data_IF_365884128550
#
_entry.id   IF_365884128550
#
_cell.length_a   1.000
_cell.length_b   1.000
_cell.length_c   1.000
_cell.angle_alpha   90.00
_cell.angle_beta   90.00
_cell.angle_gamma   90.00
#
_symmetry.space_group_name_H-M   'P 1'
#
loop_
_entity.id
_entity.type
_entity.pdbx_description
1 polymer ?
#
# COMPACT_ATOMS: atom_id res chain seq x y z
N UNK A 1 23.38 24.18 -25.71
CA UNK A 1 22.31 24.96 -24.43
C UNK A 1 22.69 24.54 -23.30
N UNK A 2 23.14 25.08 -22.06
CA UNK A 2 23.26 24.81 -20.88
C UNK A 2 22.21 25.78 -20.19
N UNK A 3 21.22 24.93 -19.09
CA UNK A 3 20.26 25.33 -18.48
C UNK A 3 20.69 25.48 -17.03
N UNK A 4 21.26 26.16 -16.86
CA UNK A 4 22.29 26.81 -15.74
C UNK A 4 20.89 26.70 -14.39
N UNK A 5 21.15 26.12 -13.87
CA UNK A 5 20.37 25.80 -12.87
C UNK A 5 21.26 26.89 -11.79
N UNK A 6 20.75 28.02 -11.58
CA UNK A 6 21.34 29.14 -10.75
C UNK A 6 20.33 29.35 -9.26
N UNK A 7 20.73 29.39 -8.19
CA UNK A 7 20.06 29.57 -6.63
C UNK A 7 19.19 30.67 -6.70
N UNK A 8 18.14 30.66 -6.67
CA UNK A 8 16.88 31.27 -6.56
C UNK A 8 16.00 31.80 -7.32
N UNK A 9 16.20 31.29 -8.50
CA UNK A 9 14.61 31.35 -9.66
C UNK A 9 13.64 30.45 -8.82
N UNK A 10 12.52 31.36 -8.58
CA UNK A 10 11.13 30.54 -8.21
C UNK A 10 10.61 30.38 -9.41
N UNK A 11 10.80 29.02 -10.22
CA UNK A 11 10.40 28.16 -11.11
C UNK A 11 8.93 28.44 -11.15
N UNK A 12 8.57 28.94 -11.77
CA UNK A 12 6.53 28.94 -12.12
C UNK A 12 6.13 27.78 -12.61
N UNK A 13 6.15 26.36 -13.09
CA UNK A 13 6.14 25.54 -14.07
C UNK A 13 4.71 25.11 -14.24
N UNK A 14 4.22 25.82 -14.78
CA UNK A 14 2.78 25.08 -15.47
C UNK A 14 3.33 23.70 -15.97
N UNK A 15 2.45 23.32 -15.39
CA UNK A 15 2.45 21.79 -15.70
C UNK A 15 1.46 21.22 -16.57
N UNK A 16 1.93 21.41 -17.99
CA UNK A 16 1.72 20.93 -19.25
C UNK A 16 2.64 19.64 -19.50
N UNK A 17 1.94 18.51 -18.41
CA UNK A 17 2.48 17.06 -19.03
C UNK A 17 1.74 16.39 -19.93
N UNK A 18 1.35 16.95 -21.20
CA UNK A 18 1.29 15.61 -22.25
C UNK A 18 2.69 15.64 -22.35
N UNK A 19 3.25 14.72 -21.97
CA UNK A 19 4.81 13.76 -22.60
C UNK A 19 4.53 12.81 -23.03
N UNK A 20 4.05 12.48 -24.44
CA UNK A 20 4.02 10.97 -24.78
C UNK A 20 5.56 10.43 -25.08
N UNK A 21 5.85 9.96 -23.68
CA UNK A 21 7.23 8.99 -24.11
C UNK A 21 7.22 7.74 -22.90
N UNK A 22 6.17 6.70 -23.35
CA UNK A 22 6.17 5.51 -22.34
C UNK A 22 7.69 4.92 -22.63
N UNK A 23 8.16 5.50 -22.09
CA UNK A 23 9.86 5.09 -21.70
C UNK A 23 9.60 4.39 -20.10
N UNK A 24 9.26 2.97 -19.83
CA UNK A 24 9.02 2.80 -18.75
C UNK A 24 7.67 2.49 -18.06
N UNK A 25 6.59 3.03 -19.16
CA UNK A 25 5.34 2.73 -18.38
C UNK A 25 4.78 1.53 -19.13
N UNK A 26 4.60 0.35 -18.66
CA UNK A 26 3.71 -0.99 -19.13
C UNK A 26 2.42 -0.53 -19.54
N UNK A 27 2.30 -0.50 -21.02
CA UNK A 27 1.09 -0.38 -21.82
C UNK A 27 0.18 -1.45 -21.71
N UNK A 28 -1.22 -0.54 -20.97
CA UNK A 28 -2.46 -1.08 -20.26
C UNK A 28 -3.16 -1.93 -21.31
N UNK A 29 -3.48 -3.17 -20.79
CA UNK A 29 -3.97 -4.40 -21.21
C UNK A 29 -4.48 -4.25 -22.45
N UNK A 30 -5.52 -3.23 -22.59
CA UNK A 30 -6.47 -2.75 -23.58
C UNK A 30 -5.65 -2.45 -24.74
N UNK A 31 -4.47 -1.64 -24.85
CA UNK A 31 -3.67 -1.04 -26.03
C UNK A 31 -2.52 -1.63 -26.39
N UNK A 32 -2.64 -3.01 -25.50
CA UNK A 32 -1.41 -3.85 -25.76
C UNK A 32 -1.85 -4.38 -27.34
N UNK A 33 -0.43 -4.54 -28.51
CA UNK A 33 -0.93 -5.55 -29.55
C UNK A 33 -1.09 -6.53 -29.46
N UNK A 34 -1.42 -7.35 -30.57
CA UNK A 34 -1.45 -8.62 -30.88
C UNK A 34 -0.61 -9.64 -30.53
N UNK A 35 0.49 -9.50 -30.66
CA UNK A 35 1.99 -10.15 -30.50
C UNK A 35 2.17 -10.71 -29.19
N UNK A 36 1.74 -9.06 -28.20
CA UNK A 36 1.85 -8.83 -26.69
C UNK A 36 0.95 -10.03 -25.89
N UNK A 37 -0.03 -9.94 -26.44
CA UNK A 37 -1.40 -10.23 -26.01
C UNK A 37 -1.38 -11.97 -26.12
N UNK A 38 -1.03 -12.34 -27.41
CA UNK A 38 0.01 -13.90 -27.56
C UNK A 38 0.90 -14.03 -26.64
N UNK A 39 1.53 -13.26 -26.42
CA UNK A 39 3.09 -13.73 -25.77
C UNK A 39 2.63 -14.27 -24.01
N UNK A 40 1.18 -13.07 -23.65
CA UNK A 40 1.54 -13.22 -22.42
C UNK A 40 0.48 -14.00 -22.01
N UNK A 41 -0.49 -14.62 -22.92
CA UNK A 41 -1.48 -15.82 -22.94
C UNK A 41 -0.34 -17.22 -22.87
N UNK A 42 0.90 -17.01 -23.53
CA UNK A 42 1.61 -18.59 -23.46
C UNK A 42 1.79 -18.83 -22.13
N UNK A 43 2.54 -17.14 -21.71
CA UNK A 43 3.35 -17.36 -20.50
C UNK A 43 2.17 -17.60 -19.23
N UNK A 44 0.79 -17.26 -19.12
CA UNK A 44 0.22 -17.78 -18.70
C UNK A 44 -0.52 -19.22 -18.56
N UNK A 45 -0.15 -19.44 -19.64
CA UNK A 45 -0.77 -20.98 -20.06
C UNK A 45 0.29 -22.06 -19.77
N UNK A 46 1.41 -22.04 -19.68
CA UNK A 46 2.41 -22.68 -18.65
C UNK A 46 2.18 -22.42 -17.66
N UNK A 47 1.51 -23.12 -16.81
CA UNK A 47 1.13 -22.54 -14.96
C UNK A 47 2.10 -23.44 -14.26
N UNK A 48 3.63 -23.93 -14.67
CA UNK A 48 4.60 -24.85 -14.43
C UNK A 48 4.74 -23.77 -13.17
N UNK A 49 4.58 -22.54 -13.27
CA UNK A 49 5.85 -21.39 -12.37
C UNK A 49 4.55 -21.52 -11.20
N UNK A 50 3.50 -21.54 -11.52
CA UNK A 50 2.51 -21.12 -10.19
C UNK A 50 2.15 -23.08 -9.84
N UNK A 51 2.60 -24.22 -10.48
CA UNK A 51 2.78 -25.00 -9.86
C UNK A 51 3.80 -25.54 -8.87
N UNK A 52 4.89 -24.99 -9.55
CA UNK A 52 6.14 -24.97 -8.48
C UNK A 52 6.48 -23.69 -7.31
N UNK A 53 5.64 -23.04 -7.52
CA UNK A 53 5.14 -21.87 -6.02
C UNK A 53 4.44 -23.08 -5.00
N UNK A 54 3.17 -23.25 -5.67
CA UNK A 54 2.20 -24.20 -4.64
C UNK A 54 3.17 -25.38 -3.93
N UNK A 55 4.03 -25.88 -4.97
CA UNK A 55 4.78 -27.41 -4.27
C UNK A 55 5.99 -26.79 -3.49
N UNK A 56 6.60 -25.54 -3.48
CA UNK A 56 7.64 -24.70 -3.06
C UNK A 56 6.52 -24.43 -1.65
N UNK A 57 5.01 -24.18 -1.75
CA UNK A 57 4.99 -23.53 -0.75
C UNK A 57 4.32 -22.08 -0.10
N UNK A 58 5.24 -21.44 -1.09
CA UNK A 58 4.94 -19.99 -1.60
C UNK A 58 3.24 -19.76 -2.07
N UNK A 59 2.31 -20.07 -1.65
CA UNK A 59 0.93 -19.85 -1.51
C UNK A 59 1.04 -18.22 -0.84
N UNK A 60 0.34 -17.35 -1.55
CA UNK A 60 0.61 -16.01 -1.37
C UNK A 60 -0.40 -15.64 0.36
N UNK A 61 0.39 -15.50 1.10
CA UNK A 61 -0.27 -15.16 2.56
C UNK A 61 -1.81 -15.18 2.55
N UNK A 62 -2.13 -16.00 3.21
CA UNK A 62 -3.29 -16.18 3.56
C UNK A 62 -4.34 -15.27 4.20
N UNK A 63 -5.05 -14.97 3.09
CA UNK A 63 -5.91 -13.56 3.51
C UNK A 63 -6.27 -13.43 4.81
N UNK A 64 -5.85 -12.46 5.57
CA UNK A 64 -5.72 -12.05 6.89
C UNK A 64 -7.12 -12.14 7.23
N UNK A 65 -7.75 -13.22 8.03
CA UNK A 65 -9.01 -13.13 8.27
C UNK A 65 -9.53 -11.92 9.03
N UNK A 66 -10.90 -11.39 8.39
CA UNK A 66 -11.20 -10.24 9.51
C UNK A 66 -11.42 -10.20 10.63
N UNK A 67 -10.41 -9.83 11.58
CA UNK A 67 -10.19 -9.43 12.93
C UNK A 67 -11.49 -9.09 13.48
N UNK A 68 -12.24 -9.36 14.76
CA UNK A 68 -13.38 -8.21 15.24
C UNK A 68 -12.49 -6.91 15.60
N UNK A 69 -13.33 -6.05 15.95
CA UNK A 69 -12.14 -4.71 16.72
C UNK A 69 -11.66 -4.83 17.77
N UNK A 70 -12.08 -6.03 18.72
CA UNK A 70 -11.53 -6.10 19.99
C UNK A 70 -10.04 -7.19 19.66
N UNK A 71 -10.34 -7.65 18.61
CA UNK A 71 -8.82 -8.61 18.61
C UNK A 71 -7.93 -7.42 17.60
N UNK A 72 -8.20 -6.80 16.71
CA UNK A 72 -7.46 -5.70 16.20
C UNK A 72 -6.71 -4.92 16.90
N UNK A 73 -8.02 -4.26 18.06
CA UNK A 73 -7.02 -3.53 19.19
C UNK A 73 -6.02 -4.89 20.07
N UNK A 74 -6.06 -5.43 20.19
CA UNK A 74 -5.30 -6.76 21.28
C UNK A 74 -4.06 -6.74 20.37
N UNK A 75 -4.19 -6.82 18.96
CA UNK A 75 -2.86 -6.98 18.41
C UNK A 75 -2.27 -5.88 17.93
N UNK A 76 -2.32 -4.50 18.74
CA UNK A 76 -1.37 -3.52 18.38
C UNK A 76 -0.45 -3.90 19.40
N UNK A 77 1.08 -4.11 19.02
CA UNK A 77 2.46 -4.08 19.62
C UNK A 77 3.02 -2.82 19.89
N UNK A 78 3.64 -2.46 21.25
CA UNK A 78 3.99 -1.29 21.58
C UNK A 78 5.23 -1.94 22.37
N UNK A 79 5.75 -0.43 21.66
CA UNK A 79 7.47 -0.82 22.47
C UNK A 79 7.40 -0.87 24.24
N UNK A 80 8.08 -2.01 24.21
CA UNK A 80 8.38 -2.14 26.06
C UNK A 80 9.34 -1.28 26.48
N UNK A 81 8.57 -0.22 27.47
CA UNK A 81 9.54 0.34 28.13
C UNK A 81 9.77 -0.22 29.26
N UNK A 82 11.79 -0.20 29.06
CA UNK A 82 12.83 -0.66 29.80
C UNK A 82 12.97 0.34 30.68
N UNK A 83 13.12 1.71 31.04
CA UNK A 83 13.37 2.79 31.69
C UNK A 83 11.75 3.12 32.69
N UNK A 84 11.69 2.59 33.56
CA UNK A 84 10.38 3.21 34.58
C UNK A 84 10.14 4.40 34.82
N UNK A 85 10.85 5.46 34.01
CA UNK A 85 10.79 6.88 34.49
C UNK A 85 8.89 7.19 34.13
N UNK A 86 8.56 8.26 34.95
CA UNK A 86 7.21 8.57 34.91
C UNK A 86 6.95 8.88 33.57
N UNK A 87 7.59 10.11 32.94
CA UNK A 87 7.64 10.54 31.86
C UNK A 87 7.51 9.88 30.74
N UNK A 88 7.89 8.62 30.52
CA UNK A 88 8.02 7.05 29.47
C UNK A 88 6.84 6.74 29.53
N UNK A 89 6.05 6.44 30.60
CA UNK A 89 4.54 5.73 31.14
C UNK A 89 3.52 6.41 30.82
N UNK A 90 3.96 8.11 30.85
CA UNK A 90 2.83 8.81 30.22
C UNK A 90 2.29 8.97 28.80
N UNK A 91 4.18 8.60 27.99
CA UNK A 91 4.19 9.09 26.16
C UNK A 91 4.13 7.99 26.15
N UNK A 92 3.69 6.74 26.62
CA UNK A 92 3.37 5.18 26.37
C UNK A 92 1.84 5.09 26.23
N UNK A 93 0.91 5.84 27.48
CA UNK A 93 -0.35 6.05 27.43
C UNK A 93 -0.82 6.80 26.49
N UNK A 94 -0.15 7.90 26.24
CA UNK A 94 -0.40 8.38 24.45
C UNK A 94 -0.82 7.81 23.69
N UNK A 95 0.35 6.90 23.56
CA UNK A 95 0.68 6.07 21.99
C UNK A 95 -0.81 4.88 21.78
N UNK A 96 -0.78 4.41 22.96
CA UNK A 96 -1.35 3.51 23.35
C UNK A 96 -3.25 4.08 22.86
N UNK A 97 -3.60 4.98 23.92
CA UNK A 97 -5.05 5.52 23.41
C UNK A 97 -4.93 5.93 22.52
N UNK A 98 -3.82 6.70 21.28
CA UNK A 98 -3.66 7.35 20.20
C UNK A 98 -3.98 6.12 18.98
N UNK A 99 -3.41 5.29 19.27
CA UNK A 99 -3.79 3.82 18.15
C UNK A 99 -5.30 2.93 18.19
N UNK A 100 -5.59 3.21 19.72
CA UNK A 100 -6.92 2.62 19.63
C UNK A 100 -7.75 3.57 19.35
N UNK A 101 -7.56 5.03 19.67
CA UNK A 101 -8.62 5.99 19.00
C UNK A 101 -8.35 5.74 17.44
N UNK A 102 -7.69 5.56 16.67
CA UNK A 102 -7.45 5.35 15.57
C UNK A 102 -8.03 4.13 14.45
N UNK A 103 -7.52 2.99 15.55
CA UNK A 103 -8.47 1.54 14.83
C UNK A 103 -10.20 2.18 15.39
N UNK A 104 -10.97 2.65 15.90
CA UNK A 104 -12.23 2.74 16.42
C UNK A 104 -12.76 3.45 15.02
N UNK A 105 -11.95 4.87 14.88
CA UNK A 105 -12.52 5.31 13.44
C UNK A 105 -12.34 4.98 12.48
N UNK A 106 -11.56 4.27 12.29
CA UNK A 106 -11.41 3.13 10.76
C UNK A 106 -12.30 2.33 10.96
N UNK A 107 -13.26 2.14 11.69
CA UNK A 107 -13.75 1.03 11.91
C UNK A 107 -15.48 1.49 11.79
N UNK A 108 -15.19 2.59 12.74
CA UNK A 108 -16.74 3.95 12.39
C UNK A 108 -16.94 3.96 10.77
N UNK A 109 -15.57 4.23 10.19
CA UNK A 109 -15.64 4.93 8.76
C UNK A 109 -15.90 4.35 7.63
N UNK A 110 -15.64 2.82 8.02
CA UNK A 110 -15.59 1.92 7.09
C UNK A 110 -17.43 1.43 7.38
N UNK A 111 -17.68 1.37 8.57
CA UNK A 111 -19.15 1.25 8.53
C UNK A 111 -20.16 2.11 8.00
N UNK A 112 -19.89 3.39 8.19
CA UNK A 112 -20.05 4.60 7.63
C UNK A 112 -20.16 4.29 5.47
N UNK A 113 -18.97 4.01 5.48
CA UNK A 113 -19.38 3.73 4.07
C UNK A 113 -19.29 2.86 3.62
N UNK A 114 -20.12 1.51 3.91
CA UNK A 114 -21.16 0.71 3.42
C UNK A 114 -22.02 1.38 3.46
N UNK A 115 -22.52 1.76 4.75
CA UNK A 115 -24.66 2.53 4.76
C UNK A 115 -24.32 3.28 3.76
N UNK A 116 -23.52 4.37 3.16
CA UNK A 116 -23.74 5.14 2.03
C UNK A 116 -23.85 4.90 0.78
N UNK A 117 -23.29 3.08 0.75
CA UNK A 117 -23.32 2.73 -0.80
C UNK A 117 -24.72 2.01 -0.78
N UNK A 118 -25.66 1.39 0.13
CA UNK A 118 -26.63 0.86 0.19
C UNK A 118 -27.58 2.30 -0.62
#
# INVERSE_FOLDING_TARGET
MGRGFGRGAKSVAIVTHAQTNHAGKKTPKGLRGTRQRKRQRFLSRNSEQAELENSLGLTKAGKHTQKNLAQEIASIQFAHIVNKREKGLKHLRKQIMGAVKDVRRRYTDKARSRQSKK
#
